data_IF_615733169844
#
_entry.id   IF_615733169844
#
_cell.length_a   1.000
_cell.length_b   1.000
_cell.length_c   1.000
_cell.angle_alpha   90.00
_cell.angle_beta   90.00
_cell.angle_gamma   90.00
#
_symmetry.space_group_name_H-M   'P 1'
#
loop_
_entity.id
_entity.type
_entity.pdbx_description
1 polymer ?
#
# COMPACT_ATOMS: atom_id res chain seq x y z
N UNK A 1 -7.01 26.21 10.88
CA UNK A 1 -6.01 25.51 9.88
C UNK A 1 -6.38 24.09 9.46
N UNK A 2 -6.36 24.14 7.78
CA UNK A 2 -6.40 22.61 7.71
C UNK A 2 -5.44 21.74 8.08
N UNK A 3 -6.44 20.59 8.67
CA UNK A 3 -5.08 19.44 9.09
C UNK A 3 -4.60 18.34 7.77
N UNK A 4 -3.43 18.57 7.61
CA UNK A 4 -3.26 17.32 6.66
C UNK A 4 -3.90 15.66 6.95
N UNK A 5 -4.23 14.98 6.49
CA UNK A 5 -5.20 13.83 6.95
C UNK A 5 -3.68 12.96 6.35
N UNK A 6 -3.05 12.60 5.51
CA UNK A 6 -1.44 11.92 4.98
C UNK A 6 -0.47 13.13 4.56
N UNK A 7 0.43 12.45 4.27
CA UNK A 7 1.51 13.20 3.33
C UNK A 7 2.14 11.82 2.47
N UNK A 8 2.39 12.10 1.14
CA UNK A 8 3.18 10.61 0.60
C UNK A 8 3.89 11.45 -0.72
N UNK A 9 4.89 10.48 -0.99
CA UNK A 9 5.71 10.97 -2.62
C UNK A 9 5.21 10.01 -3.70
N UNK A 10 5.29 10.60 -4.72
CA UNK A 10 4.93 9.95 -6.13
C UNK A 10 5.18 11.08 -6.88
N UNK A 11 5.08 10.74 -8.12
CA UNK A 11 5.97 11.18 -9.48
C UNK A 11 4.27 12.67 -10.25
N UNK A 12 4.95 13.51 -11.14
CA UNK A 12 3.80 13.71 -11.55
C UNK A 12 3.02 13.08 -12.70
N UNK A 13 1.96 13.10 -13.00
CA UNK A 13 1.22 12.46 -13.47
C UNK A 13 0.48 10.90 -12.74
N UNK A 14 1.11 10.65 -11.19
CA UNK A 14 0.37 9.32 -10.96
C UNK A 14 -0.20 10.10 -9.74
N UNK A 15 -1.46 9.43 -9.75
CA UNK A 15 -2.32 9.43 -8.84
C UNK A 15 -2.33 8.49 -7.42
N UNK A 16 -1.21 7.51 -7.91
CA UNK A 16 -0.99 6.34 -6.46
C UNK A 16 -0.07 6.90 -5.76
N UNK A 17 0.33 6.11 -5.08
CA UNK A 17 1.37 6.68 -3.43
C UNK A 17 2.14 5.00 -3.42
N UNK A 18 3.07 4.90 -3.39
CA UNK A 18 4.07 3.90 -2.77
C UNK A 18 4.68 4.28 -1.66
N UNK A 19 5.30 5.91 -1.36
CA UNK A 19 5.77 5.83 -0.14
C UNK A 19 4.22 6.92 0.62
N UNK A 20 4.53 6.52 1.97
CA UNK A 20 3.69 7.85 2.35
C UNK A 20 3.03 7.38 4.42
N UNK A 21 2.81 8.81 4.85
CA UNK A 21 2.47 8.35 5.98
C UNK A 21 1.42 9.50 6.61
N UNK A 22 0.43 9.11 7.79
CA UNK A 22 -0.34 9.74 8.65
C UNK A 22 -0.12 9.51 9.61
N UNK A 23 -0.61 10.31 10.66
CA UNK A 23 -0.67 10.70 12.04
C UNK A 23 -0.42 9.36 12.86
N UNK A 24 -0.77 7.96 12.66
CA UNK A 24 -0.45 6.71 13.50
C UNK A 24 0.42 5.63 12.72
N UNK A 25 0.70 6.40 11.46
CA UNK A 25 1.60 5.00 10.97
C UNK A 25 2.39 5.43 9.16
N UNK A 26 3.36 4.83 9.01
CA UNK A 26 4.17 5.13 7.72
C UNK A 26 4.07 3.91 7.02
N UNK A 27 4.30 3.84 5.51
CA UNK A 27 4.03 2.40 5.11
C UNK A 27 5.22 2.61 3.61
N UNK A 28 5.39 1.68 3.10
CA UNK A 28 6.03 1.81 2.09
C UNK A 28 5.97 0.54 0.82
N UNK A 29 5.93 0.60 -0.33
CA UNK A 29 5.99 -0.56 -1.42
C UNK A 29 7.14 -1.03 -2.14
N UNK A 30 7.45 -2.35 -1.78
CA UNK A 30 8.32 -2.64 -2.88
C UNK A 30 8.19 -3.42 -3.94
N UNK A 31 8.60 -3.43 -5.27
CA UNK A 31 7.86 -4.62 -6.35
C UNK A 31 8.47 -6.09 -5.74
N UNK A 32 8.24 -6.87 -6.29
CA UNK A 32 8.61 -8.05 -6.12
C UNK A 32 8.22 -8.83 -7.25
N UNK A 33 9.67 -9.07 -7.85
CA UNK A 33 9.79 -10.24 -9.10
C UNK A 33 9.59 -11.56 -8.81
N UNK A 34 8.43 -12.20 -9.35
CA UNK A 34 8.72 -13.77 -9.21
C UNK A 34 8.29 -14.68 -10.49
N UNK A 35 8.58 -13.85 -11.62
CA UNK A 35 8.61 -14.71 -12.52
C UNK A 35 8.45 -13.48 -14.00
N UNK A 36 8.00 -14.07 -15.30
CA UNK A 36 7.87 -13.51 -16.17
C UNK A 36 6.62 -12.17 -16.02
N UNK A 37 7.08 -11.26 -16.02
CA UNK A 37 5.98 -9.78 -16.04
C UNK A 37 4.17 -10.09 -17.16
N UNK A 38 5.00 -11.14 -17.64
CA UNK A 38 3.61 -11.20 -18.41
C UNK A 38 2.37 -11.95 -18.03
N UNK A 39 2.51 -12.74 -16.97
CA UNK A 39 1.70 -13.63 -16.05
C UNK A 39 0.96 -11.98 -15.25
N UNK A 40 1.25 -11.30 -14.44
CA UNK A 40 0.69 -10.60 -14.44
C UNK A 40 0.16 -9.64 -15.21
N UNK A 41 0.90 -9.07 -16.33
CA UNK A 41 -0.80 -8.86 -16.95
C UNK A 41 -1.95 -9.41 -17.90
N UNK A 42 -1.43 -10.68 -17.86
CA UNK A 42 -2.77 -11.52 -18.06
C UNK A 42 -3.76 -11.34 -16.96
N UNK A 43 -2.93 -11.80 -15.70
CA UNK A 43 -4.27 -11.62 -14.66
C UNK A 43 -4.81 -10.07 -14.07
N UNK A 44 -4.52 -9.00 -14.67
CA UNK A 44 -4.80 -7.82 -14.56
C UNK A 44 -5.66 -7.81 -15.48
N UNK A 45 -5.82 -8.04 -17.17
CA UNK A 45 -6.63 -8.12 -17.28
C UNK A 45 -8.01 -9.52 -17.14
N UNK A 46 -7.71 -10.24 -16.59
CA UNK A 46 -9.04 -11.24 -16.39
C UNK A 46 -9.45 -10.78 -14.83
N UNK A 47 -8.70 -10.20 -13.87
CA UNK A 47 -9.25 -9.40 -12.88
C UNK A 47 -9.79 -8.07 -12.56
N UNK A 48 -10.20 -7.76 -14.39
CA UNK A 48 -10.90 -6.39 -14.33
C UNK A 48 -10.26 -4.88 -13.85
N UNK A 49 -9.16 -4.89 -13.40
CA UNK A 49 -8.71 -4.14 -12.89
C UNK A 49 -8.88 -3.29 -11.49
N UNK A 50 -9.40 -4.58 -10.81
CA UNK A 50 -10.38 -3.84 -9.60
C UNK A 50 -9.62 -3.03 -8.41
N UNK A 51 -8.32 -3.01 -8.41
CA UNK A 51 -7.38 -2.49 -7.67
C UNK A 51 -6.38 -2.10 -7.88
N UNK A 52 -5.52 -1.58 -8.33
CA UNK A 52 -4.01 -0.84 -8.91
C UNK A 52 -4.17 -0.58 -7.14
N UNK A 53 -2.42 -1.38 -7.13
CA UNK A 53 -1.86 -1.79 -5.86
C UNK A 53 -1.53 -0.41 -4.88
N UNK A 54 -1.00 0.56 -5.85
CA UNK A 54 -1.02 2.17 -5.41
C UNK A 54 -2.23 3.15 -4.79
N UNK A 55 -3.62 2.43 -5.44
CA UNK A 55 -4.93 2.77 -4.77
C UNK A 55 -4.76 2.40 -3.22
N UNK A 56 -4.43 1.27 -3.09
CA UNK A 56 -4.69 0.32 -2.01
C UNK A 56 -4.09 1.18 -1.22
N UNK A 57 -2.92 1.62 -1.37
CA UNK A 57 -1.86 2.49 -0.03
C UNK A 57 -2.68 3.83 0.24
N UNK A 58 -2.85 4.26 -0.77
CA UNK A 58 -3.70 6.10 -0.79
C UNK A 58 -4.93 5.86 0.53
N UNK A 59 -5.47 4.54 0.29
CA UNK A 59 -6.79 4.32 0.84
C UNK A 59 -6.73 4.12 2.25
N UNK A 60 -5.97 3.16 2.40
CA UNK A 60 -5.44 2.84 3.69
C UNK A 60 -4.76 4.30 4.68
N UNK A 61 -4.01 4.68 4.06
CA UNK A 61 -3.21 5.95 4.34
C UNK A 61 -4.50 7.30 5.00
N UNK A 62 -5.33 6.86 3.97
CA UNK A 62 -7.17 8.22 4.24
C UNK A 62 -7.81 7.70 4.85
N UNK A 63 -7.67 6.26 5.32
CA UNK A 63 -8.97 5.55 6.17
C UNK A 63 -8.84 4.93 7.06
N UNK A 64 -7.65 4.52 7.46
CA UNK A 64 -7.12 3.78 8.82
C UNK A 64 -6.40 4.46 9.77
N UNK A 65 -6.75 4.61 10.98
CA UNK A 65 -6.76 5.56 11.92
C UNK A 65 -5.35 5.17 12.84
N UNK A 66 -5.01 3.90 12.99
CA UNK A 66 -4.05 2.53 13.87
C UNK A 66 -3.49 2.05 12.67
N UNK A 67 -2.09 2.07 13.53
CA UNK A 67 -1.22 0.93 13.02
C UNK A 67 -2.24 -0.23 12.74
N UNK A 68 -2.25 -1.51 13.78
CA UNK A 68 -3.43 -2.44 13.49
C UNK A 68 -4.55 -2.46 12.61
N UNK A 69 -4.99 -1.05 12.43
CA UNK A 69 -6.44 -1.56 11.14
C UNK A 69 -5.48 -1.31 9.89
N UNK A 70 -4.60 -0.72 10.04
CA UNK A 70 -3.92 -0.35 8.89
C UNK A 70 -2.88 -2.04 8.47
N UNK A 71 -2.33 -2.76 9.20
CA UNK A 71 -1.74 -3.58 8.92
C UNK A 71 -2.86 -5.28 8.71
N UNK A 72 -4.09 -4.84 9.78
CA UNK A 72 -5.19 -5.42 8.93
C UNK A 72 -5.94 -5.46 7.36
N UNK A 73 -5.78 -3.93 6.85
CA UNK A 73 -6.69 -3.98 5.73
C UNK A 73 -5.41 -4.02 4.54
N UNK A 74 -3.88 -3.98 5.04
CA UNK A 74 -2.90 -4.14 4.16
C UNK A 74 -3.11 -5.93 4.19
N UNK A 75 -3.07 -6.51 5.12
CA UNK A 75 -2.74 -8.13 5.06
C UNK A 75 -3.92 -8.53 4.27
N UNK A 76 -5.16 -8.08 4.43
CA UNK A 76 -6.69 -9.05 3.78
C UNK A 76 -6.76 -8.65 2.32
N UNK A 77 -6.36 -7.59 1.89
CA UNK A 77 -6.85 -7.15 0.90
C UNK A 77 -6.60 -7.98 -0.54
N UNK A 78 -6.70 -8.54 -1.38
CA UNK A 78 -6.51 -8.89 -2.78
C UNK A 78 -5.53 -8.05 -3.63
N UNK A 79 -4.03 -8.37 -3.30
CA UNK A 79 -3.26 -7.64 -4.22
C UNK A 79 -3.07 -8.19 -5.49
N UNK A 80 -2.69 -7.61 -6.50
CA UNK A 80 -2.75 -8.20 -7.96
C UNK A 80 -1.28 -8.58 -8.62
N UNK A 81 -0.28 -7.75 -7.94
CA UNK A 81 1.22 -8.53 -8.12
C UNK A 81 1.91 -8.76 -6.54
N UNK A 82 2.69 -9.57 -7.01
CA UNK A 82 3.61 -9.72 -6.03
C UNK A 82 4.13 -8.44 -5.39
N UNK A 83 3.77 -8.10 -3.86
CA UNK A 83 4.57 -7.01 -3.33
C UNK A 83 5.27 -6.62 -2.00
N UNK A 84 6.29 -6.47 -1.25
CA UNK A 84 6.38 -6.38 -0.23
C UNK A 84 6.01 -5.02 0.19
N UNK A 85 5.17 -5.21 1.26
CA UNK A 85 4.31 -4.02 2.15
C UNK A 85 5.36 -3.73 3.42
N UNK A 86 6.04 -2.63 3.54
CA UNK A 86 6.52 -2.38 4.93
C UNK A 86 5.66 -1.26 5.85
N UNK A 87 5.30 -1.76 6.73
CA UNK A 87 4.77 -0.86 7.73
C UNK A 87 5.08 -0.43 8.89
N UNK A 88 5.41 0.70 9.53
CA UNK A 88 5.70 1.06 10.94
C UNK A 88 4.99 2.05 11.85
N UNK A 89 4.85 2.05 12.74
CA UNK A 89 3.90 2.25 14.09
C UNK A 89 4.42 2.99 14.68
N UNK A 90 3.69 3.90 15.85
CA UNK A 90 4.36 4.81 16.71
C UNK A 90 4.93 4.12 18.13
N UNK A 91 4.79 2.97 18.64
CA UNK A 91 4.52 2.36 19.21
C UNK A 91 6.19 1.05 19.31
N UNK A 92 6.73 1.12 20.42
CA UNK A 92 7.97 -0.15 20.12
C UNK A 92 7.02 -1.36 19.57
N UNK A 93 7.91 -2.27 18.60
CA UNK A 93 7.30 -3.25 18.46
C UNK A 93 6.07 -3.04 16.70
N UNK A 94 5.72 -1.80 16.70
CA UNK A 94 5.04 -1.62 16.01
C UNK A 94 5.35 -1.39 14.65
N UNK A 95 6.03 -2.86 13.66
CA UNK A 95 6.92 -2.61 12.60
C UNK A 95 6.54 -3.74 12.18
N UNK A 96 6.04 -4.32 10.77
CA UNK A 96 6.02 -5.23 10.07
C UNK A 96 6.47 -5.16 8.59
N UNK A 97 6.57 -6.76 8.00
CA UNK A 97 7.24 -6.80 6.63
C UNK A 97 5.73 -7.54 5.54
N UNK A 98 5.08 -7.44 5.05
CA UNK A 98 3.71 -7.96 4.41
C UNK A 98 4.41 -8.57 3.06
N UNK A 99 4.45 -9.70 2.68
CA UNK A 99 4.65 -10.41 2.23
C UNK A 99 3.53 -10.95 1.06
N UNK A 100 2.93 -10.07 -0.39
CA UNK A 100 2.47 -10.71 -1.16
C UNK A 100 2.18 -11.03 -2.07
#
# INVERSE_FOLDING_TARGET
>A
MPKIAYSGVTFALSSTLLTGQNDAFSLSLNARYSGPYIYNIFMEFLTKFRTPVGFLLREVLSSSKTYDDALNHLSNRHLFSPSYIIIGGRQPGEGAIISR
#
